data_IF_103028831154
#
_entry.id   IF_103028831154
#
_cell.length_a   1.000
_cell.length_b   1.000
_cell.length_c   1.000
_cell.angle_alpha   90.00
_cell.angle_beta   90.00
_cell.angle_gamma   90.00
#
_symmetry.space_group_name_H-M   'P 1'
#
loop_
_entity.id
_entity.type
_entity.pdbx_description
1 polymer ?
#
# COMPACT_ATOMS: atom_id res chain seq x y z
N UNK A 1 -6.29 -79.06 -8.69
CA UNK A 1 -4.80 -78.27 -8.28
C UNK A 1 -4.89 -77.08 -9.10
N UNK A 2 -5.75 -75.97 -9.59
CA UNK A 2 -6.14 -75.00 -10.32
C UNK A 2 -6.27 -73.82 -9.56
N UNK A 3 -7.34 -74.41 -8.74
CA UNK A 3 -7.64 -73.27 -7.45
C UNK A 3 -6.52 -72.15 -6.63
N UNK A 4 -5.82 -73.06 -5.91
CA UNK A 4 -4.72 -72.61 -5.16
C UNK A 4 -4.06 -71.30 -6.19
N UNK A 5 -3.57 -71.41 -7.39
CA UNK A 5 -2.88 -70.86 -8.03
C UNK A 5 -3.72 -69.33 -8.31
N UNK A 6 -4.92 -69.22 -8.50
CA UNK A 6 -5.90 -67.70 -8.39
C UNK A 6 -5.32 -66.97 -7.41
N UNK A 7 -5.69 -67.92 -6.36
CA UNK A 7 -5.17 -66.78 -5.28
C UNK A 7 -4.47 -66.19 -4.83
N UNK A 8 -2.83 -66.88 -5.69
CA UNK A 8 -1.66 -66.09 -4.88
C UNK A 8 -0.99 -65.30 -6.22
N UNK A 9 -1.73 -65.39 -7.21
CA UNK A 9 -1.66 -64.04 -8.07
C UNK A 9 -2.59 -63.26 -8.02
N UNK A 10 -3.74 -63.20 -7.65
CA UNK A 10 -4.28 -61.81 -6.73
C UNK A 10 -3.76 -61.12 -5.86
N UNK A 11 -3.01 -61.74 -4.64
CA UNK A 11 -2.65 -61.45 -4.00
C UNK A 11 -1.14 -60.36 -3.74
N UNK A 12 -0.54 -60.90 -4.63
CA UNK A 12 0.85 -60.53 -5.60
C UNK A 12 0.29 -59.10 -6.32
N UNK A 13 -0.67 -59.23 -7.20
CA UNK A 13 -0.93 -58.05 -7.74
C UNK A 13 -1.18 -57.02 -6.58
N UNK A 14 -2.24 -57.07 -5.54
CA UNK A 14 -2.37 -56.23 -4.40
C UNK A 14 -1.28 -55.84 -4.01
N UNK A 15 -0.72 -56.49 -3.62
CA UNK A 15 1.05 -55.81 -2.89
C UNK A 15 1.59 -54.84 -3.68
N UNK A 16 1.55 -55.09 -5.26
CA UNK A 16 2.51 -54.20 -6.23
C UNK A 16 1.29 -53.08 -6.01
N UNK A 17 0.24 -53.03 -6.67
CA UNK A 17 -0.70 -52.01 -5.89
C UNK A 17 -0.53 -50.88 -4.98
N UNK A 18 -0.54 -51.86 -3.64
CA UNK A 18 -0.40 -51.23 -2.67
C UNK A 18 1.50 -50.50 -2.24
N UNK A 19 2.30 -51.08 -3.26
CA UNK A 19 3.66 -50.41 -3.40
C UNK A 19 3.77 -48.85 -4.15
N UNK A 20 3.12 -49.34 -5.54
CA UNK A 20 3.36 -48.09 -6.14
C UNK A 20 2.52 -47.14 -5.49
N UNK A 21 1.32 -46.83 -4.87
CA UNK A 21 0.69 -45.57 -4.27
C UNK A 21 1.68 -44.60 -3.35
N UNK A 22 3.00 -45.75 -2.49
CA UNK A 22 3.88 -45.33 -1.32
C UNK A 22 4.91 -44.12 -2.47
N UNK A 23 4.98 -44.34 -3.51
CA UNK A 23 6.34 -43.41 -3.96
C UNK A 23 6.11 -42.51 -4.83
N UNK A 24 4.36 -41.91 -4.33
CA UNK A 24 4.09 -40.42 -5.25
C UNK A 24 4.09 -39.39 -4.27
N UNK A 25 4.54 -38.99 -2.90
CA UNK A 25 4.76 -38.06 -2.17
C UNK A 25 6.02 -37.56 -1.90
N UNK A 26 7.03 -37.23 -3.51
CA UNK A 26 7.83 -36.26 -3.17
C UNK A 26 7.55 -34.83 -3.53
N UNK A 27 6.73 -34.16 -2.64
CA UNK A 27 6.34 -32.62 -3.06
C UNK A 27 7.86 -31.99 -2.59
N UNK A 28 8.66 -31.24 -3.56
CA UNK A 28 9.95 -30.45 -3.66
C UNK A 28 9.38 -29.67 -2.85
N UNK A 29 9.47 -29.40 -1.52
CA UNK A 29 9.48 -27.74 -0.95
C UNK A 29 9.75 -26.69 -1.68
N UNK A 30 9.34 -26.33 -2.48
CA UNK A 30 10.11 -24.71 -3.39
C UNK A 30 10.69 -23.93 -2.00
N UNK A 31 11.78 -23.57 -1.86
CA UNK A 31 12.56 -23.09 -0.63
C UNK A 31 11.67 -21.52 -0.99
N UNK A 32 11.41 -21.00 -0.21
CA UNK A 32 10.91 -19.47 -0.53
C UNK A 32 11.75 -18.65 -1.00
N UNK A 33 11.84 -18.39 -2.07
CA UNK A 33 12.21 -16.61 -2.59
C UNK A 33 12.85 -16.26 -1.50
N UNK A 34 13.70 -15.11 -1.50
CA UNK A 34 13.68 -13.92 -0.94
C UNK A 34 13.06 -12.84 -1.08
N UNK A 35 11.62 -13.24 -1.24
CA UNK A 35 10.50 -12.45 -1.44
C UNK A 35 10.17 -11.51 -0.28
N UNK A 36 10.43 -11.65 0.75
CA UNK A 36 10.15 -11.00 2.00
C UNK A 36 11.60 -9.63 2.09
N UNK A 37 12.56 -9.66 1.65
CA UNK A 37 13.66 -8.80 1.89
C UNK A 37 13.43 -7.62 0.95
N UNK A 38 13.72 -6.69 1.66
CA UNK A 38 14.15 -5.24 1.16
C UNK A 38 15.51 -5.03 0.51
N UNK A 39 15.41 -4.31 -0.69
CA UNK A 39 16.84 -3.82 -0.85
C UNK A 39 17.69 -5.12 -1.20
N UNK A 40 17.75 -5.98 -1.72
CA UNK A 40 17.89 -7.18 -2.47
C UNK A 40 19.01 -7.00 -3.30
N UNK A 41 19.35 -6.16 -3.98
CA UNK A 41 20.17 -5.56 -5.37
C UNK A 41 20.70 -4.09 -4.92
N UNK A 42 21.95 -4.23 -3.83
CA UNK A 42 22.82 -3.69 -3.81
C UNK A 42 23.88 -2.81 -4.78
N UNK A 43 23.68 -1.78 -5.31
CA UNK A 43 24.47 -1.05 -5.96
C UNK A 43 25.14 -0.19 -4.54
N UNK A 44 26.58 -0.56 -4.46
CA UNK A 44 27.61 0.39 -3.65
C UNK A 44 27.17 1.36 -3.12
N UNK A 45 26.32 2.50 -4.45
CA UNK A 45 26.06 4.09 -4.45
C UNK A 45 24.97 4.12 -5.26
N UNK A 46 23.75 4.58 -5.30
CA UNK A 46 22.74 4.94 -6.26
C UNK A 46 22.39 6.21 -5.85
N UNK A 47 22.65 7.10 -6.95
CA UNK A 47 22.13 8.41 -7.07
C UNK A 47 20.50 8.51 -6.80
N UNK A 48 19.90 8.85 -5.89
CA UNK A 48 18.65 9.13 -5.44
C UNK A 48 18.51 10.27 -6.18
N UNK A 49 17.27 10.54 -6.69
CA UNK A 49 16.06 11.43 -7.20
C UNK A 49 16.10 12.78 -6.38
N UNK A 50 16.32 13.34 -6.85
CA UNK A 50 16.57 14.93 -5.99
C UNK A 50 14.74 15.19 -5.33
N UNK A 51 14.67 15.13 -4.68
CA UNK A 51 13.46 14.88 -3.58
C UNK A 51 13.04 16.55 -4.16
N UNK A 52 12.26 16.89 -4.86
CA UNK A 52 11.44 17.80 -5.16
C UNK A 52 10.48 18.80 -4.35
N UNK A 53 10.81 19.81 -4.28
CA UNK A 53 10.00 20.97 -3.35
C UNK A 53 8.59 20.52 -3.69
N UNK A 54 7.69 20.36 -2.91
CA UNK A 54 6.15 20.44 -3.19
C UNK A 54 5.61 21.54 -3.63
N UNK A 55 5.11 21.94 -4.60
CA UNK A 55 4.15 23.44 -5.48
C UNK A 55 2.96 23.16 -4.47
N UNK A 56 1.94 24.39 -3.96
CA UNK A 56 1.00 24.37 -3.84
C UNK A 56 0.03 24.34 -5.15
N UNK A 57 -1.50 23.39 -4.73
CA UNK A 57 -2.29 23.11 -5.73
C UNK A 57 -3.81 23.30 -4.87
N UNK A 58 -4.54 23.33 -5.63
CA UNK A 58 -6.38 23.75 -5.24
C UNK A 58 -6.35 22.46 -4.64
N UNK A 59 -7.24 22.89 -3.26
CA UNK A 59 -7.90 22.15 -2.61
C UNK A 59 -6.48 21.59 -0.94
N UNK A 60 -5.36 22.11 -1.16
CA UNK A 60 -4.81 21.90 0.13
C UNK A 60 -4.86 23.17 0.97
N UNK A 61 -4.75 22.51 2.37
CA UNK A 61 -4.84 23.17 3.11
C UNK A 61 -3.83 23.37 4.19
N UNK A 62 -3.24 24.86 3.96
CA UNK A 62 -2.27 25.64 4.51
C UNK A 62 -2.53 26.30 6.05
N UNK A 63 -1.63 25.82 7.04
CA UNK A 63 -1.38 26.80 7.94
C UNK A 63 -0.71 28.17 7.95
N UNK A 64 -1.16 29.09 7.54
CA UNK A 64 -0.26 30.35 7.65
C UNK A 64 -0.28 31.16 9.02
N UNK A 65 0.98 31.21 9.19
CA UNK A 65 1.47 32.26 10.61
C UNK A 65 2.02 33.33 10.22
N UNK A 66 1.48 34.80 10.61
CA UNK A 66 2.42 35.96 10.78
C UNK A 66 2.80 36.31 12.05
N UNK A 67 4.32 36.32 11.67
CA UNK A 67 4.82 37.14 12.89
C UNK A 67 5.14 38.64 12.59
N UNK A 68 5.40 38.89 14.08
CA UNK A 68 6.39 40.32 13.66
C UNK A 68 7.52 41.21 14.68
N UNK A 69 8.54 41.04 14.59
CA UNK A 69 9.62 41.20 15.60
C UNK A 69 9.08 42.88 16.66
N UNK A 70 8.28 43.81 15.97
CA UNK A 70 8.13 44.50 16.81
C UNK A 70 7.19 44.32 17.88
N UNK A 71 7.02 44.99 18.75
CA UNK A 71 6.62 44.96 20.32
C UNK A 71 5.07 45.00 19.95
N UNK A 72 4.17 45.28 19.36
CA UNK A 72 2.94 45.69 18.71
C UNK A 72 2.35 44.19 18.14
N UNK A 73 2.24 43.25 19.02
CA UNK A 73 2.03 41.83 18.76
C UNK A 73 0.10 42.27 18.50
N UNK A 74 -0.73 42.94 18.81
CA UNK A 74 -2.19 43.33 18.61
C UNK A 74 -2.49 43.91 16.87
N UNK A 75 -1.45 44.15 16.03
CA UNK A 75 -1.04 44.11 15.25
C UNK A 75 -1.14 42.80 14.05
N UNK A 76 -0.76 41.63 14.82
CA UNK A 76 -0.82 40.27 14.05
C UNK A 76 -1.50 39.42 13.96
N UNK A 77 -2.34 40.03 15.62
CA UNK A 77 -3.26 38.85 16.21
C UNK A 77 -4.47 38.64 15.11
N UNK A 78 -4.97 39.96 14.45
CA UNK A 78 -6.24 39.66 13.01
C UNK A 78 -5.68 38.42 12.38
N UNK A 79 -4.45 38.26 11.93
CA UNK A 79 -4.07 37.15 10.79
C UNK A 79 -3.97 35.72 11.55
N UNK A 80 -3.38 35.67 12.67
CA UNK A 80 -3.79 34.81 13.29
C UNK A 80 -4.94 34.21 14.37
N UNK A 81 -5.73 34.58 13.70
CA UNK A 81 -7.36 34.30 14.45
C UNK A 81 -7.68 33.05 14.08
N UNK A 82 -7.87 32.17 15.10
CA UNK A 82 -8.00 30.44 15.17
C UNK A 82 -9.42 30.59 14.82
N UNK A 83 -9.88 30.02 14.02
CA UNK A 83 -11.70 29.39 13.72
C UNK A 83 -11.27 28.37 13.89
N UNK A 84 -11.31 27.64 14.99
CA UNK A 84 -11.04 26.54 14.93
C UNK A 84 -10.31 25.98 16.51
N UNK A 85 -11.18 25.42 17.51
CA UNK A 85 -10.51 24.67 18.54
C UNK A 85 -9.14 24.26 18.35
N UNK A 86 -8.21 24.50 19.03
CA UNK A 86 -7.04 23.77 19.96
C UNK A 86 -6.05 23.69 19.02
N UNK A 87 -5.59 24.71 18.17
CA UNK A 87 -4.25 25.06 17.69
C UNK A 87 -2.99 26.10 18.00
N UNK A 88 -2.70 26.03 18.16
CA UNK A 88 -1.15 27.18 18.59
C UNK A 88 -0.25 27.86 17.19
N UNK A 89 -1.08 27.25 15.94
CA UNK A 89 -0.36 27.55 14.89
C UNK A 89 -0.89 28.02 13.75
N UNK A 90 -1.30 29.26 13.77
CA UNK A 90 -1.48 30.13 12.50
C UNK A 90 -3.13 30.00 11.74
N UNK A 91 -3.52 30.67 10.93
CA UNK A 91 -5.03 30.71 10.39
C UNK A 91 -4.63 29.47 9.14
N UNK A 92 -6.04 28.92 9.11
CA UNK A 92 -5.87 27.72 8.32
C UNK A 92 -6.76 28.19 7.23
N UNK A 93 -6.01 27.82 5.68
CA UNK A 93 -6.31 28.70 4.46
C UNK A 93 -6.65 27.34 3.90
N UNK A 94 -7.90 27.41 3.15
CA UNK A 94 -7.94 26.49 1.86
C UNK A 94 -7.63 27.44 0.57
N UNK A 95 -6.74 26.20 0.07
CA UNK A 95 -6.66 26.94 -1.79
C UNK A 95 -7.51 26.74 -2.57
N UNK A 96 -8.51 27.38 -2.84
CA UNK A 96 -9.79 27.37 -3.50
C UNK A 96 -9.23 26.75 -4.90
N UNK A 97 -10.63 26.74 -5.73
CA UNK A 97 -10.40 26.20 -7.10
C UNK A 97 -9.91 26.87 -8.02
N UNK A 98 -9.75 28.12 -7.49
CA UNK A 98 -8.96 28.98 -8.69
C UNK A 98 -7.22 29.71 -8.07
N UNK A 99 -7.05 28.80 -7.81
CA UNK A 99 -5.37 28.93 -7.08
C UNK A 99 -5.42 29.81 -5.77
N UNK A 100 -6.18 30.83 -5.18
CA UNK A 100 -6.27 31.79 -4.47
C UNK A 100 -6.34 30.76 -2.78
N UNK A 101 -5.95 31.92 -2.35
CA UNK A 101 -5.99 32.02 -0.68
C UNK A 101 -6.96 33.57 -0.48
N UNK A 102 -7.45 33.05 0.56
CA UNK A 102 -8.30 34.82 1.41
C UNK A 102 -7.60 35.12 3.01
N UNK A 103 -7.36 35.76 2.63
CA UNK A 103 -6.60 36.51 3.83
C UNK A 103 -7.00 37.79 4.34
N UNK A 104 -7.10 37.98 5.67
CA UNK A 104 -7.06 39.75 6.26
C UNK A 104 -6.54 40.58 5.36
N UNK A 105 -6.88 41.49 5.30
CA UNK A 105 -6.14 42.93 4.52
C UNK A 105 -5.64 42.67 3.14
N UNK A 106 -4.89 41.26 2.74
CA UNK A 106 -4.73 41.13 1.16
C UNK A 106 -5.48 41.00 0.90
N UNK A 107 -6.62 40.34 0.95
CA UNK A 107 -7.76 39.53 0.38
C UNK A 107 -7.34 38.38 -0.54
N UNK A 108 -7.69 38.03 -2.06
CA UNK A 108 -7.18 37.34 -2.53
C UNK A 108 -6.03 37.38 -3.37
N UNK A 109 -4.97 36.20 -2.99
CA UNK A 109 -3.49 35.91 -2.90
C UNK A 109 -3.27 34.76 -4.04
N UNK A 110 -2.94 35.02 -4.68
CA UNK A 110 -2.46 33.51 -5.46
C UNK A 110 -1.65 32.53 -5.17
N UNK A 111 -1.94 31.52 -4.42
CA UNK A 111 -0.96 30.64 -4.20
C UNK A 111 -0.52 29.18 -5.03
N UNK A 112 -1.60 28.55 -5.54
CA UNK A 112 -1.11 27.87 -6.30
C UNK A 112 -0.20 28.01 -7.60
N UNK A 113 0.95 26.51 -7.87
CA UNK A 113 2.20 27.31 -8.31
C UNK A 113 3.16 27.64 -7.45
N UNK A 114 2.66 27.89 -6.71
CA UNK A 114 4.02 28.42 -5.67
C UNK A 114 4.39 27.21 -4.98
N UNK A 115 5.88 27.39 -4.40
CA UNK A 115 6.41 26.83 -3.44
C UNK A 115 5.93 27.54 -1.97
N UNK A 116 6.10 26.45 -0.96
CA UNK A 116 5.75 27.53 1.00
C UNK A 116 6.47 28.21 0.55
N UNK A 117 7.96 28.13 0.23
CA UNK A 117 8.80 29.64 0.23
C UNK A 117 8.85 30.78 -0.36
N UNK A 118 8.20 30.45 -1.61
CA UNK A 118 7.87 31.35 -2.53
C UNK A 118 6.09 32.31 -2.13
N UNK A 119 5.32 31.22 -1.25
CA UNK A 119 4.49 31.92 -0.57
C UNK A 119 4.56 32.87 0.35
N UNK A 120 5.11 32.13 1.39
CA UNK A 120 6.26 33.21 2.33
C UNK A 120 6.58 34.57 1.90
N UNK A 121 7.33 34.33 0.97
CA UNK A 121 8.36 35.46 0.24
C UNK A 121 7.00 36.90 -0.11
N UNK A 122 6.47 35.70 -0.88
CA UNK A 122 5.12 36.97 -1.78
C UNK A 122 4.39 37.43 -0.55
N UNK A 123 4.01 36.87 0.45
CA UNK A 123 2.49 37.25 1.52
C UNK A 123 3.68 38.26 2.22
N UNK A 124 4.80 37.73 2.98
CA UNK A 124 5.50 38.96 3.44
C UNK A 124 5.62 40.38 2.69
N UNK A 125 5.83 40.27 1.58
CA UNK A 125 6.12 41.43 0.59
C UNK A 125 4.60 42.45 0.50
N UNK A 126 3.33 41.60 0.64
CA UNK A 126 2.22 42.13 0.63
C UNK A 126 2.05 42.66 1.87
N UNK A 127 2.19 41.77 3.10
CA UNK A 127 2.10 42.24 4.35
C UNK A 127 2.97 43.83 4.66
N UNK A 128 4.10 44.07 4.46
CA UNK A 128 4.85 44.61 4.60
C UNK A 128 4.55 46.09 4.90
N UNK A 129 3.61 46.66 4.24
CA UNK A 129 2.98 48.10 4.13
C UNK A 129 1.76 47.68 5.76
N UNK A 130 1.84 47.05 6.37
CA UNK A 130 0.23 46.75 7.10
C UNK A 130 0.97 46.39 8.23
N UNK A 131 2.59 45.46 8.47
CA UNK A 131 2.95 45.14 9.51
C UNK A 131 4.11 45.21 9.49
N UNK A 132 5.11 46.09 10.63
CA UNK A 132 6.77 46.11 10.32
C UNK A 132 7.42 44.63 10.69
N UNK A 133 8.73 44.96 10.23
CA UNK A 133 9.19 43.65 10.31
C UNK A 133 8.57 42.33 10.50
N UNK A 134 7.62 42.22 9.67
CA UNK A 134 7.04 40.44 9.05
C UNK A 134 7.77 39.55 8.95
N UNK A 135 6.89 38.66 9.71
CA UNK A 135 8.00 37.53 8.97
C UNK A 135 6.46 36.49 8.82
N UNK A 136 6.23 35.67 7.81
CA UNK A 136 5.24 34.73 7.52
C UNK A 136 5.83 33.48 7.29
N UNK A 137 4.95 32.26 7.85
CA UNK A 137 5.61 30.67 7.86
C UNK A 137 4.57 29.85 7.21
N UNK A 138 4.52 29.38 6.34
CA UNK A 138 3.25 28.64 5.34
C UNK A 138 3.94 26.88 5.90
N UNK A 139 2.56 26.25 6.26
CA UNK A 139 3.02 24.94 6.55
C UNK A 139 1.38 23.85 5.69
N UNK A 140 1.86 23.28 4.65
CA UNK A 140 0.92 21.81 4.86
C UNK A 140 0.27 21.05 5.99
N UNK A 141 -0.89 21.69 6.08
CA UNK A 141 -1.73 20.95 7.04
C UNK A 141 -2.70 19.51 6.88
N UNK A 142 -2.48 19.28 5.81
CA UNK A 142 -2.88 17.63 5.40
C UNK A 142 -1.79 17.19 3.98
N UNK A 143 -1.67 16.38 4.35
CA UNK A 143 -0.61 15.10 3.24
C UNK A 143 -1.17 14.04 3.52
N UNK A 144 -2.21 13.75 2.98
CA UNK A 144 -2.92 12.15 3.12
C UNK A 144 -2.29 11.28 1.74
N UNK A 145 -2.37 9.90 2.16
CA UNK A 145 -2.18 8.94 1.64
C UNK A 145 -3.20 7.97 1.68
N UNK A 146 -3.62 7.26 0.91
CA UNK A 146 -4.70 6.14 1.00
C UNK A 146 -3.52 4.79 0.60
N UNK A 147 -3.51 3.78 1.52
CA UNK A 147 -2.86 3.04 1.34
C UNK A 147 -3.63 1.45 2.11
N UNK A 148 -3.79 0.58 0.25
CA UNK A 148 -4.67 -0.55 0.22
C UNK A 148 -4.14 -1.66 0.07
N UNK A 149 -4.58 -2.53 0.43
CA UNK A 149 -4.57 -3.89 0.18
C UNK A 149 -3.36 -4.63 1.44
N UNK A 150 -2.34 -5.75 0.89
CA UNK A 150 -1.93 -6.06 1.76
C UNK A 150 -0.66 -5.38 2.71
N UNK A 151 -1.63 -4.71 3.76
CA UNK A 151 -0.76 -3.87 4.47
C UNK A 151 -1.01 -3.91 5.73
N UNK A 152 -0.78 -3.86 7.08
CA UNK A 152 -1.42 -4.07 8.51
C UNK A 152 -2.31 -3.70 8.76
N UNK A 153 -2.11 -1.87 8.74
CA UNK A 153 -2.86 -0.94 8.62
C UNK A 153 -3.78 -0.70 7.50
N UNK A 154 -4.26 -0.94 6.46
CA UNK A 154 -4.88 -0.13 5.52
C UNK A 154 -5.91 1.05 6.12
N UNK A 155 -5.78 1.99 5.34
CA UNK A 155 -6.91 2.85 5.34
C UNK A 155 -5.74 4.41 5.01
N UNK A 156 -6.42 5.43 5.14
CA UNK A 156 -6.20 6.49 4.95
C UNK A 156 -5.06 7.33 5.93
N UNK A 157 -3.83 7.56 5.84
CA UNK A 157 -2.83 8.18 6.42
C UNK A 157 -2.34 9.35 6.25
N UNK A 158 -2.31 9.66 7.24
CA UNK A 158 -2.19 11.70 7.48
C UNK A 158 -0.68 11.41 7.90
N UNK A 159 0.38 12.50 7.15
CA UNK A 159 1.49 12.69 7.18
C UNK A 159 2.13 14.52 7.48
N UNK A 160 2.80 14.71 8.29
CA UNK A 160 3.32 15.81 8.69
C UNK A 160 4.60 16.07 7.93
N UNK A 161 4.71 17.48 7.27
CA UNK A 161 5.96 17.93 6.88
C UNK A 161 5.82 17.70 5.54
N UNK A 162 6.83 18.36 4.44
CA UNK A 162 6.61 19.13 3.43
C UNK A 162 6.56 17.77 2.17
N UNK A 163 7.21 17.00 2.65
CA UNK A 163 7.19 15.87 1.52
C UNK A 163 6.65 14.03 2.32
N UNK A 164 6.44 12.92 1.39
CA UNK A 164 6.13 11.68 2.37
C UNK A 164 6.77 10.83 0.58
N UNK A 165 7.34 9.87 1.52
CA UNK A 165 8.35 8.68 0.24
C UNK A 165 7.08 7.31 0.43
N UNK A 166 7.39 6.89 -0.44
CA UNK A 166 6.54 5.44 -0.31
C UNK A 166 7.02 4.68 1.10
N UNK A 167 7.95 4.66 1.47
CA UNK A 167 8.49 4.21 2.69
C UNK A 167 7.96 4.39 3.85
N UNK A 168 8.04 5.66 3.88
CA UNK A 168 7.49 6.67 5.02
C UNK A 168 6.30 5.91 4.98
N UNK A 169 5.33 6.10 4.01
CA UNK A 169 4.02 5.54 3.87
C UNK A 169 3.37 4.08 4.19
N UNK A 170 4.32 3.24 3.35
CA UNK A 170 4.20 1.71 4.22
C UNK A 170 4.96 2.11 5.64
N UNK A 171 5.87 2.50 6.20
CA UNK A 171 6.17 2.03 7.54
C UNK A 171 5.09 2.66 8.43
N UNK A 172 4.52 3.53 7.84
CA UNK A 172 3.10 3.72 9.00
C UNK A 172 1.91 3.47 8.58
N UNK A 173 1.83 2.63 7.52
CA UNK A 173 0.86 1.32 7.74
C UNK A 173 1.44 0.46 8.42
N UNK A 174 2.44 -0.09 9.01
CA UNK A 174 2.58 -1.03 10.24
C UNK A 174 3.56 -1.77 8.98
N UNK A 175 4.21 -1.77 7.97
CA UNK A 175 4.55 -2.74 6.89
C UNK A 175 3.18 -3.46 6.29
N UNK A 176 3.98 -4.60 5.20
CA UNK A 176 3.37 -5.15 4.47
C UNK A 176 3.23 -6.66 5.50
N UNK A 177 1.45 -7.02 5.08
CA UNK A 177 1.84 -8.56 5.55
C UNK A 177 2.24 -9.61 5.26
N UNK A 178 2.50 -10.67 5.73
CA UNK A 178 3.19 -11.74 4.89
C UNK A 178 2.90 -12.08 3.58
N UNK A 179 1.57 -11.83 3.23
CA UNK A 179 1.14 -11.75 1.78
C UNK A 179 0.97 -10.81 0.82
N UNK A 180 1.56 -9.91 1.13
CA UNK A 180 2.31 -8.23 0.51
C UNK A 180 3.27 -8.65 -0.54
N UNK A 181 2.86 -7.90 -1.84
CA UNK A 181 3.94 -8.27 -2.64
C UNK A 181 4.41 -7.46 -2.44
N UNK A 182 5.88 -7.68 -2.22
CA UNK A 182 7.30 -6.66 -2.40
C UNK A 182 7.47 -5.81 -3.61
N UNK A 183 7.44 -7.04 -4.61
CA UNK A 183 7.74 -6.43 -6.20
C UNK A 183 6.85 -6.17 -6.60
N UNK A 184 5.48 -6.05 -6.24
CA UNK A 184 4.22 -5.34 -7.24
C UNK A 184 3.53 -4.74 -6.43
N UNK A 185 4.14 -3.38 -5.90
CA UNK A 185 3.42 -1.69 -5.34
C UNK A 185 2.93 -1.24 -6.35
N UNK A 186 1.81 -1.04 -6.51
CA UNK A 186 1.19 0.44 -7.50
C UNK A 186 0.76 1.36 -6.71
N UNK A 187 1.34 2.46 -7.17
CA UNK A 187 1.10 3.81 -6.69
C UNK A 187 -0.06 4.44 -8.26
N UNK A 188 -0.93 4.92 -7.63
CA UNK A 188 -2.32 5.79 -8.38
C UNK A 188 -2.32 6.99 -7.96
N UNK A 189 -1.58 7.92 -9.26
CA UNK A 189 -1.69 8.94 -9.01
C UNK A 189 -3.08 10.11 -9.41
N UNK A 190 -3.56 10.67 -9.18
CA UNK A 190 -4.99 11.74 -10.54
C UNK A 190 -4.18 12.98 -11.23
N UNK A 191 -3.75 13.37 -11.67
CA UNK A 191 -2.89 14.46 -12.21
C UNK A 191 -3.82 14.97 -13.56
N UNK A 192 -4.21 15.75 -12.72
CA UNK A 192 -5.34 17.31 -13.65
C UNK A 192 -6.87 16.01 -14.30
N UNK A 193 -6.44 15.57 -15.41
CA UNK A 193 -7.89 15.20 -15.69
C UNK A 193 -7.42 13.45 -16.07
N UNK A 194 -5.80 12.97 -15.76
CA UNK A 194 -5.47 11.74 -16.25
C UNK A 194 -4.74 11.14 -14.90
N UNK A 195 -4.99 9.46 -14.92
CA UNK A 195 -4.48 8.59 -13.84
C UNK A 195 -3.47 7.98 -14.45
N UNK A 196 -2.44 8.11 -13.12
CA UNK A 196 -1.25 7.43 -13.57
C UNK A 196 -1.01 6.45 -12.94
N UNK A 197 -0.44 4.87 -13.03
CA UNK A 197 -0.40 3.91 -12.37
C UNK A 197 1.64 4.03 -13.13
N UNK A 198 2.00 3.87 -11.22
CA UNK A 198 3.39 3.45 -11.27
C UNK A 198 3.50 2.33 -10.43
N UNK A 199 4.44 1.57 -11.21
CA UNK A 199 4.54 -0.21 -10.62
C UNK A 199 5.59 0.36 -9.75
N UNK A 200 6.44 -0.23 -8.55
CA UNK A 200 7.42 0.26 -7.52
C UNK A 200 7.67 -1.11 -7.27
N UNK A 201 9.01 -1.82 -7.24
CA UNK A 201 9.90 -2.80 -6.76
C UNK A 201 10.77 -2.40 -4.95
N UNK A 202 9.78 -2.89 -4.09
CA UNK A 202 10.51 -2.43 -2.96
C UNK A 202 12.22 -3.06 -2.45
N UNK A 203 12.35 -4.42 -3.31
CA UNK A 203 13.62 -5.28 -3.25
C UNK A 203 14.71 -4.37 -4.22
N UNK A 204 14.01 -4.25 -4.69
CA UNK A 204 15.33 -3.09 -5.90
C UNK A 204 15.45 -1.66 -5.13
N UNK A 205 16.75 -1.53 -5.64
CA UNK A 205 17.45 -0.12 -4.97
C UNK A 205 16.80 0.86 -5.97
N UNK A 206 16.37 0.53 -7.25
CA UNK A 206 15.90 1.31 -8.38
C UNK A 206 14.65 2.21 -8.11
N UNK A 207 14.13 1.45 -6.88
CA UNK A 207 12.91 2.21 -6.10
C UNK A 207 13.27 3.82 -5.32
N UNK A 208 14.49 4.17 -5.26
CA UNK A 208 15.16 5.33 -5.46
C UNK A 208 14.65 6.36 -6.34
N UNK A 209 15.11 6.28 -7.57
CA UNK A 209 15.17 6.68 -9.07
C UNK A 209 13.87 6.80 -9.82
N UNK A 210 12.33 6.13 -8.98
CA UNK A 210 11.54 6.01 -9.79
C UNK A 210 10.48 7.77 -8.99
N UNK A 211 9.70 7.83 -9.82
CA UNK A 211 8.97 8.90 -10.31
C UNK A 211 7.61 9.20 -8.91
N UNK A 212 7.38 7.48 -8.25
CA UNK A 212 6.41 7.60 -7.64
C UNK A 212 7.47 7.07 -5.96
N UNK A 213 8.44 7.35 -6.09
CA UNK A 213 9.31 7.45 -4.33
C UNK A 213 8.45 8.30 -3.83
N UNK A 214 8.71 9.68 -4.26
CA UNK A 214 8.10 10.51 -3.64
C UNK A 214 6.64 10.97 -4.14
N UNK A 215 5.88 10.65 -2.82
CA UNK A 215 4.39 10.76 -2.62
C UNK A 215 3.83 11.88 -3.03
N UNK A 216 2.93 12.19 -3.66
CA UNK A 216 2.08 13.29 -4.05
C UNK A 216 0.79 13.08 -2.68
N UNK A 217 0.06 14.03 -1.89
CA UNK A 217 -1.41 14.20 -1.88
C UNK A 217 -2.35 13.32 -2.41
N UNK A 218 -2.97 11.96 -1.70
CA UNK A 218 -3.52 11.75 -2.26
C UNK A 218 -3.49 10.75 -3.39
N UNK A 219 -2.13 10.43 -3.27
CA UNK A 219 -1.89 8.96 -3.97
C UNK A 219 -2.36 8.12 -3.14
N UNK A 220 -2.80 6.86 -4.29
CA UNK A 220 -3.43 5.59 -3.75
C UNK A 220 -2.08 4.68 -3.64
N UNK A 221 -1.25 3.54 -3.00
CA UNK A 221 -0.67 3.35 -2.55
C UNK A 221 -1.06 2.11 -2.41
N UNK A 222 -1.14 0.64 -3.35
CA UNK A 222 -1.86 -0.64 -3.49
C UNK A 222 -0.64 -1.64 -3.48
N UNK A 223 -0.79 -2.10 -2.11
CA UNK A 223 0.01 -3.69 -2.14
C UNK A 223 -1.04 -4.59 -2.88
N UNK A 224 -0.20 -5.24 -3.54
CA UNK A 224 -0.77 -6.85 -3.58
C UNK A 224 -0.14 -7.96 -3.41
N UNK A 225 -1.74 -8.97 -3.15
CA UNK A 225 -1.26 -10.48 -2.81
C UNK A 225 -0.77 -11.16 -3.28
N UNK A 226 0.16 -11.77 -2.84
CA UNK A 226 0.86 -13.10 -3.27
C UNK A 226 0.42 -14.23 -3.35
N UNK A 227 1.15 -14.89 -4.78
CA UNK A 227 0.26 -16.07 -5.54
C UNK A 227 -0.37 -17.25 -4.59
N UNK A 228 0.52 -17.38 -3.34
CA UNK A 228 0.33 -18.05 -2.14
C UNK A 228 -1.30 -17.72 -1.46
N UNK A 229 -1.24 -16.77 -1.22
CA UNK A 229 -2.96 -15.97 -0.74
C UNK A 229 -3.76 -16.04 -1.82
N UNK A 230 -3.90 -16.04 -3.28
CA UNK A 230 -4.60 -16.01 -4.15
C UNK A 230 -5.39 -17.68 -4.54
N UNK A 231 -4.03 -18.48 -4.53
CA UNK A 231 -4.17 -19.47 -4.47
C UNK A 231 -5.02 -20.67 -3.29
N UNK A 232 -4.88 -20.10 -1.81
CA UNK A 232 -5.65 -20.37 -1.11
C UNK A 232 -7.13 -20.06 -1.38
N UNK A 233 -7.43 -18.98 -1.79
CA UNK A 233 -8.83 -18.35 -1.69
C UNK A 233 -9.22 -18.81 -2.80
N UNK A 234 -8.31 -19.34 -3.77
CA UNK A 234 -9.33 -19.67 -5.14
C UNK A 234 -9.91 -21.54 -4.67
N UNK A 235 -8.30 -22.44 -3.80
CA UNK A 235 -8.78 -23.53 -3.28
C UNK A 235 -9.85 -23.69 -2.71
N UNK A 236 -10.33 -22.65 -1.60
CA UNK A 236 -11.57 -22.53 -0.46
C UNK A 236 -12.51 -22.76 -1.22
N UNK A 237 -12.63 -22.54 -2.47
CA UNK A 237 -14.10 -22.55 -3.87
C UNK A 237 -14.62 -24.14 -4.18
N UNK A 238 -12.87 -24.56 -4.19
CA UNK A 238 -13.26 -26.45 -4.50
C UNK A 238 -13.15 -27.46 -3.56
N UNK A 239 -12.93 -27.00 -2.00
CA UNK A 239 -12.81 -27.96 -1.03
C UNK A 239 -13.99 -28.46 -1.21
N UNK A 240 -15.49 -27.97 -1.35
CA UNK A 240 -17.11 -28.86 -1.31
C UNK A 240 -16.92 -29.78 -2.19
N UNK A 241 -15.85 -29.85 -3.23
CA UNK A 241 -16.35 -30.89 -4.32
C UNK A 241 -15.31 -32.79 -4.26
N UNK A 242 -14.32 -32.02 -3.49
CA UNK A 242 -12.98 -32.94 -3.49
C UNK A 242 -14.02 -33.76 -2.88
N UNK A 243 -14.81 -33.49 -1.42
CA UNK A 243 -15.70 -34.49 -0.71
C UNK A 243 -16.22 -35.44 -0.79
N UNK A 244 -17.36 -34.97 -2.33
CA UNK A 244 -17.91 -35.58 -2.76
C UNK A 244 -17.06 -36.59 -3.85
N UNK A 245 -16.15 -36.88 -4.31
CA UNK A 245 -14.83 -37.80 -5.00
C UNK A 245 -14.52 -38.60 -3.74
N UNK A 246 -14.53 -38.24 -2.52
CA UNK A 246 -13.69 -39.13 -1.83
C UNK A 246 -14.87 -40.07 -1.28
N UNK A 247 -15.91 -39.53 -1.18
CA UNK A 247 -17.26 -40.39 -0.36
C UNK A 247 -17.93 -41.72 -1.94
N UNK A 248 -17.89 -41.26 -3.01
CA UNK A 248 -17.86 -42.09 -4.14
C UNK A 248 -16.35 -43.47 -4.67
N UNK A 249 -15.59 -42.74 -3.95
CA UNK A 249 -14.07 -43.78 -3.60
C UNK A 249 -14.44 -44.60 -3.22
N UNK A 250 -14.48 -44.33 -1.44
CA UNK A 250 -14.82 -45.08 -0.75
C UNK A 250 -16.43 -46.06 -0.72
N UNK A 251 -17.57 -45.73 -1.30
CA UNK A 251 -18.79 -46.38 -1.82
C UNK A 251 -18.00 -47.46 -2.99
N UNK A 252 -17.64 -47.24 -3.66
CA UNK A 252 -17.15 -48.14 -4.95
C UNK A 252 -16.23 -48.81 -4.46
N UNK A 253 -15.20 -48.95 -3.59
CA UNK A 253 -14.67 -50.31 -2.73
C UNK A 253 -15.14 -50.64 -2.04
N UNK A 254 -16.73 -50.81 -1.47
CA UNK A 254 -17.44 -51.57 -0.37
C UNK A 254 -18.25 -52.25 -1.72
N UNK A 255 -19.08 -51.37 -2.03
CA UNK A 255 -19.25 -52.31 -3.24
C UNK A 255 -18.81 -53.75 -4.04
N UNK A 256 -17.69 -53.41 -4.20
CA UNK A 256 -15.97 -54.19 -5.00
C UNK A 256 -16.34 -55.09 -3.52
N UNK A 257 -15.98 -55.30 -2.71
CA UNK A 257 -15.83 -55.76 -1.46
C UNK A 257 -16.88 -56.92 -1.37
N UNK A 258 -17.99 -56.44 -1.11
CA UNK A 258 -19.29 -57.21 -0.68
C UNK A 258 -19.37 -57.96 -2.24
N UNK A 259 -19.65 -57.59 -3.12
CA UNK A 259 -19.50 -58.20 -4.64
C UNK A 259 -18.33 -59.56 -4.48
N UNK A 260 -17.36 -59.61 -4.13
CA UNK A 260 -16.06 -60.62 -3.97
C UNK A 260 -16.61 -61.53 -2.91
N UNK A 261 -17.01 -61.16 -1.74
CA UNK A 261 -17.73 -61.51 -0.28
C UNK A 261 -18.55 -62.92 -1.35
N UNK A 262 -19.71 -61.60 -1.57
CA UNK A 262 -20.56 -63.14 -2.34
C UNK A 262 -20.84 -63.95 -3.29
N UNK A 263 -19.75 -63.69 -3.84
CA UNK A 263 -19.35 -64.71 -4.82
C UNK A 263 -18.48 -65.78 -4.77
N UNK A 264 -17.67 -65.95 -3.42
CA UNK A 264 -17.01 -66.56 -2.76
C UNK A 264 -17.76 -67.64 -1.64
N UNK A 265 -18.89 -67.23 -1.19
CA UNK A 265 -19.79 -67.93 -0.53
C UNK A 265 -21.04 -68.96 -1.61
N UNK A 266 -21.64 -68.66 -2.34
CA UNK A 266 -21.71 -68.95 -3.46
C UNK A 266 -21.03 -70.28 -4.08
#
# INVERSE_FOLDING_TARGET
MITKSISSVSFALCLVALGTSLLTSCSVAKTPGNNFLYFQNNADSIRSAKLKERVIVANDVLSIQVTSQSLNQDQVAQFNSVNGIGSTAGQTNLVAIDGTIDMPVIKKTMAAGLTKNQLEVQLADKLSPFVKDVSVRVRFLQFKVNILGEVKNPGVHNFDGDYTTIIDAISAAGDLTENGKRNDIMVIREDSAERKFYQVDLRSASLFQSPAYQLQPNDIVYVGANDKKIERLNRNDHEGQKSWAFFLSVVSVATTTAFIVYSTTK
#
